data_IF_282330335847
#
_entry.id   IF_282330335847
#
_cell.length_a   1.000
_cell.length_b   1.000
_cell.length_c   1.000
_cell.angle_alpha   90.00
_cell.angle_beta   90.00
_cell.angle_gamma   90.00
#
_symmetry.space_group_name_H-M   'P 1'
#
loop_
_entity.id
_entity.type
_entity.pdbx_description
1 polymer ?
#
# COMPACT_ATOMS: atom_id res chain seq x y z
N UNK A 1 15.27 -8.38 9.82
CA UNK A 1 14.14 -9.07 9.11
C UNK A 1 12.44 -9.07 9.37
N UNK A 2 11.52 -8.80 9.08
CA UNK A 2 9.90 -8.95 9.60
C UNK A 2 9.55 -10.41 8.28
N UNK A 3 9.05 -11.36 8.85
CA UNK A 3 8.49 -12.50 8.36
C UNK A 3 6.86 -12.42 7.33
N UNK A 4 6.32 -12.46 6.12
CA UNK A 4 5.17 -12.83 6.11
C UNK A 4 4.53 -13.26 7.03
N UNK A 5 3.12 -12.80 7.59
CA UNK A 5 2.16 -13.59 8.22
C UNK A 5 2.61 -13.11 9.87
N UNK A 6 3.61 -12.00 9.92
CA UNK A 6 4.24 -11.63 11.21
C UNK A 6 2.99 -10.49 11.51
N UNK A 7 2.13 -10.65 12.76
CA UNK A 7 1.27 -10.10 13.30
C UNK A 7 2.17 -8.58 13.37
N UNK A 8 1.50 -7.25 12.88
CA UNK A 8 1.50 -5.67 13.04
C UNK A 8 0.82 -5.05 13.64
N UNK A 9 1.63 -3.92 15.06
CA UNK A 9 0.54 -3.37 15.53
C UNK A 9 0.55 -2.21 15.60
N UNK A 10 -0.02 -1.64 15.19
CA UNK A 10 -0.27 -0.31 14.87
C UNK A 10 -0.54 0.88 15.96
N UNK A 11 0.24 2.09 16.19
CA UNK A 11 0.20 2.61 17.32
C UNK A 11 0.34 4.29 16.42
N UNK A 12 -0.89 5.05 17.48
CA UNK A 12 -1.10 6.62 16.94
C UNK A 12 0.43 6.91 17.49
N UNK A 13 1.00 7.83 17.12
CA UNK A 13 1.92 9.43 17.60
C UNK A 13 1.74 10.48 17.58
N UNK A 14 0.55 11.06 18.75
CA UNK A 14 0.43 12.52 18.34
C UNK A 14 1.25 13.31 18.45
N UNK A 15 2.48 12.95 18.71
CA UNK A 15 4.19 14.01 19.75
C UNK A 15 4.52 13.86 18.60
N UNK A 16 4.40 13.75 17.01
CA UNK A 16 5.21 13.59 15.90
C UNK A 16 5.11 15.06 15.53
N UNK A 17 6.33 15.74 15.87
CA UNK A 17 5.80 17.39 14.69
C UNK A 17 5.96 17.55 13.52
N UNK A 18 5.94 16.41 13.02
CA UNK A 18 5.93 16.46 11.42
C UNK A 18 4.00 16.57 11.00
N UNK A 19 3.41 15.44 11.72
CA UNK A 19 2.42 15.08 11.61
C UNK A 19 1.37 15.00 13.16
N UNK A 20 0.48 15.25 13.64
CA UNK A 20 -0.14 14.88 14.54
C UNK A 20 -1.22 13.54 14.65
N UNK A 21 -1.37 13.27 13.54
CA UNK A 21 -2.18 11.62 13.04
C UNK A 21 -1.30 10.61 12.50
N UNK A 22 -0.05 10.71 12.67
CA UNK A 22 0.52 9.68 12.30
C UNK A 22 1.00 8.67 12.65
N UNK A 23 0.81 7.38 12.17
CA UNK A 23 0.44 5.96 12.74
C UNK A 23 1.65 5.34 12.41
N UNK A 24 2.52 4.69 13.42
CA UNK A 24 3.81 3.64 13.23
C UNK A 24 3.47 2.33 13.29
N UNK A 25 4.23 2.03 12.66
CA UNK A 25 4.02 0.60 12.49
C UNK A 25 4.88 -0.48 12.75
N UNK A 26 4.56 -1.29 13.94
CA UNK A 26 5.61 -1.87 14.82
C UNK A 26 5.13 -3.74 14.87
N UNK A 27 6.31 -4.54 14.50
CA UNK A 27 5.93 -5.62 14.75
C UNK A 27 6.01 -6.06 16.24
N UNK A 28 5.51 -7.04 16.89
CA UNK A 28 5.82 -7.64 18.09
C UNK A 28 6.65 -7.82 18.92
N UNK A 29 8.30 -7.70 18.00
CA UNK A 29 9.25 -7.73 18.21
C UNK A 29 9.61 -6.37 18.91
N UNK A 30 8.64 -5.40 18.30
CA UNK A 30 9.09 -3.78 19.10
C UNK A 30 9.79 -2.78 18.23
N UNK A 31 10.47 -3.08 17.07
CA UNK A 31 11.05 -2.23 15.81
C UNK A 31 10.63 -1.47 14.66
N UNK A 32 10.34 0.02 14.81
CA UNK A 32 9.30 0.38 14.41
C UNK A 32 10.19 0.10 12.58
N UNK A 33 9.03 -0.04 12.11
CA UNK A 33 9.48 -0.64 10.49
C UNK A 33 8.79 0.73 9.44
N UNK A 34 8.00 1.51 10.05
CA UNK A 34 7.97 2.89 9.17
C UNK A 34 6.03 3.52 9.38
N UNK A 35 5.64 4.24 9.03
CA UNK A 35 4.42 4.96 9.17
C UNK A 35 3.49 4.63 8.20
N UNK A 36 2.00 4.98 8.47
CA UNK A 36 0.88 4.44 7.27
C UNK A 36 1.13 6.36 6.90
N UNK A 37 0.79 6.41 5.66
CA UNK A 37 0.86 7.31 5.04
C UNK A 37 -0.41 8.65 5.36
N UNK A 38 0.04 9.96 5.21
CA UNK A 38 -0.72 10.93 5.98
C UNK A 38 -2.10 10.78 5.72
N UNK A 39 -2.51 10.69 4.02
CA UNK A 39 -3.83 10.57 4.03
C UNK A 39 -4.33 9.70 4.07
N UNK A 40 -4.22 8.60 4.32
CA UNK A 40 -4.32 7.21 5.38
C UNK A 40 -4.57 7.31 6.52
N UNK A 41 -3.75 7.59 7.66
CA UNK A 41 -3.85 7.92 8.92
C UNK A 41 -4.86 8.56 9.70
N UNK A 42 -5.84 9.37 9.10
CA UNK A 42 -6.59 9.75 10.00
C UNK A 42 -7.63 8.95 9.81
N UNK A 43 -8.35 8.32 9.21
CA UNK A 43 -9.16 6.78 8.52
C UNK A 43 -8.68 5.91 9.45
N UNK A 44 -7.17 4.84 9.25
CA UNK A 44 -6.94 3.88 10.15
C UNK A 44 -7.00 4.60 11.72
N UNK A 45 -6.43 5.74 12.08
CA UNK A 45 -6.71 6.10 13.67
C UNK A 45 -8.19 5.67 13.96
N UNK A 46 -9.08 5.81 13.36
CA UNK A 46 -10.75 5.95 13.48
C UNK A 46 -10.54 4.57 13.94
N UNK A 47 -10.02 3.72 12.94
CA UNK A 47 -10.46 2.36 13.05
C UNK A 47 -9.41 1.60 13.85
N UNK A 48 -8.65 2.07 14.70
CA UNK A 48 -7.29 1.58 15.52
C UNK A 48 -7.57 0.55 16.32
N UNK A 49 -8.87 0.70 17.18
CA UNK A 49 -9.00 -0.57 17.74
C UNK A 49 -9.55 -2.19 17.30
N UNK A 50 -10.07 -2.08 16.05
CA UNK A 50 -10.59 -2.93 15.45
C UNK A 50 -9.69 -3.61 14.35
N UNK A 51 -8.65 -2.81 13.89
CA UNK A 51 -7.97 -3.22 13.35
C UNK A 51 -6.73 -4.19 13.44
N UNK A 52 -6.40 -5.02 12.68
CA UNK A 52 -5.81 -6.40 12.68
C UNK A 52 -4.59 -6.55 11.24
N UNK A 53 -3.07 -6.06 11.41
CA UNK A 53 -2.58 -5.99 10.66
C UNK A 53 -2.08 -7.47 10.58
N UNK A 54 -1.22 -7.29 9.46
CA UNK A 54 -0.35 -8.51 8.92
C UNK A 54 0.79 -8.23 8.01
N UNK A 55 1.88 -8.75 8.14
CA UNK A 55 2.90 -8.35 7.54
C UNK A 55 3.12 -8.93 6.08
N UNK A 56 2.85 -8.42 4.76
CA UNK A 56 3.07 -9.01 3.72
C UNK A 56 4.27 -9.63 2.69
N UNK A 57 4.97 -8.66 2.38
CA UNK A 57 6.10 -8.35 1.77
C UNK A 57 7.05 -7.31 2.13
N UNK A 58 8.25 -7.37 1.91
CA UNK A 58 8.99 -6.20 1.66
C UNK A 58 8.78 -5.78 0.24
N UNK A 59 8.58 -4.33 -0.29
CA UNK A 59 9.02 -3.92 -1.60
C UNK A 59 9.73 -2.97 -2.16
N UNK A 60 10.33 -3.03 -3.28
CA UNK A 60 11.13 -1.58 -3.58
C UNK A 60 10.55 -0.07 -3.22
N UNK A 61 9.28 -0.02 -3.20
CA UNK A 61 8.88 1.37 -2.28
C UNK A 61 8.36 1.51 -0.71
N UNK A 62 8.55 0.01 0.19
CA UNK A 62 8.11 0.21 1.49
C UNK A 62 7.98 -1.85 1.70
N UNK A 63 7.26 -1.59 3.20
CA UNK A 63 6.40 -2.52 3.44
C UNK A 63 5.33 -2.90 3.00
N UNK A 64 4.78 -3.70 2.38
CA UNK A 64 3.63 -4.45 2.09
C UNK A 64 2.81 -4.95 3.30
N UNK A 65 1.85 -4.05 4.11
CA UNK A 65 0.71 -4.57 4.87
C UNK A 65 -0.76 -4.65 4.75
N UNK A 66 -0.72 -5.85 4.90
CA UNK A 66 -2.56 -6.14 5.31
C UNK A 66 -3.32 -5.91 5.59
N UNK A 67 -4.41 -4.68 6.32
CA UNK A 67 -5.04 -4.73 6.85
C UNK A 67 -6.41 -5.27 7.03
N UNK A 68 -7.59 -5.79 8.67
CA UNK A 68 -8.70 -5.93 8.12
C UNK A 68 -9.16 -4.76 9.25
N UNK A 69 -10.21 -4.34 8.69
CA UNK A 69 -11.24 -3.65 9.64
C UNK A 69 -12.46 -4.31 11.04
N UNK A 70 -12.87 -5.18 10.65
CA UNK A 70 -13.71 -6.18 11.45
C UNK A 70 -13.19 -6.96 12.46
N UNK A 71 -11.97 -6.85 12.64
CA UNK A 71 -11.33 -7.55 13.81
C UNK A 71 -10.72 -8.72 13.90
N UNK A 72 -11.13 -9.55 12.45
CA UNK A 72 -10.59 -10.96 12.27
C UNK A 72 -9.28 -10.56 11.45
N UNK A 73 -8.21 -11.98 11.80
CA UNK A 73 -7.02 -12.09 11.17
C UNK A 73 -7.35 -12.11 10.34
N UNK A 74 -6.29 -10.92 9.12
CA UNK A 74 -6.09 -10.80 7.67
C UNK A 74 -5.13 -12.46 7.41
N UNK A 75 -5.54 -13.05 6.60
CA UNK A 75 -5.33 -14.47 5.82
C UNK A 75 -3.73 -13.64 4.56
N UNK A 76 -3.50 -14.18 4.64
CA UNK A 76 -1.89 -13.83 3.64
C UNK A 76 -2.45 -14.94 2.35
N UNK A 77 -2.95 -14.00 1.46
CA UNK A 77 -2.95 -14.90 -0.55
C UNK A 77 -1.68 -15.65 -0.01
N UNK A 78 -1.50 -16.98 -0.83
CA UNK A 78 -0.74 -18.02 -1.51
C UNK A 78 0.03 -16.66 -1.93
N UNK A 79 1.33 -16.37 -2.22
CA UNK A 79 2.04 -15.42 -3.08
C UNK A 79 2.47 -16.32 -4.12
N UNK A 80 1.46 -16.02 -5.19
CA UNK A 80 2.17 -15.75 -6.36
C UNK A 80 2.93 -14.71 -6.70
N UNK A 81 4.14 -15.05 -6.42
CA UNK A 81 5.52 -13.84 -6.62
C UNK A 81 5.24 -13.09 -7.54
N UNK A 82 5.27 -11.96 -6.72
CA UNK A 82 4.79 -10.65 -7.81
C UNK A 82 5.80 -10.69 -8.79
N UNK A 83 4.65 -11.03 -9.69
CA UNK A 83 5.26 -10.68 -11.40
C UNK A 83 5.34 -9.21 -11.95
N UNK A 84 6.46 -8.52 -11.87
CA UNK A 84 6.66 -7.36 -11.97
C UNK A 84 5.85 -6.80 -12.99
N UNK A 85 4.68 -5.74 -12.93
CA UNK A 85 4.07 -5.40 -14.16
C UNK A 85 5.74 -5.39 -15.05
N UNK A 86 5.13 -6.45 -16.37
CA UNK A 86 5.95 -6.29 -17.76
C UNK A 86 6.04 -4.85 -18.31
N UNK A 87 6.78 -3.80 -17.46
CA UNK A 87 6.30 -2.34 -18.18
C UNK A 87 6.26 -2.49 -19.80
N UNK A 88 5.10 -1.86 -20.02
CA UNK A 88 4.52 -2.01 -21.51
C UNK A 88 5.53 -0.93 -22.01
N UNK A 89 7.05 -1.66 -23.13
CA UNK A 89 7.58 -0.71 -23.47
C UNK A 89 7.04 -0.21 -24.93
N UNK A 90 5.86 0.46 -25.25
CA UNK A 90 5.69 0.86 -26.58
C UNK A 90 6.81 0.38 -27.72
N UNK A 91 6.67 -0.59 -28.40
CA UNK A 91 7.74 -0.59 -29.65
C UNK A 91 8.21 0.97 -30.22
N UNK A 92 8.99 1.56 -30.31
CA UNK A 92 9.47 2.82 -30.36
C UNK A 92 8.50 3.30 -31.90
N UNK A 93 8.20 1.91 -32.66
CA UNK A 93 7.88 2.73 -33.99
C UNK A 93 6.07 3.35 -33.65
N UNK A 94 5.35 3.27 -32.77
CA UNK A 94 4.07 3.59 -32.69
C UNK A 94 4.05 5.02 -32.20
N UNK A 95 4.88 6.25 -32.95
CA UNK A 95 4.81 7.65 -31.84
C UNK A 95 5.22 8.76 -33.01
N UNK A 96 4.46 9.27 -33.61
CA UNK A 96 3.41 9.93 -32.47
C UNK A 96 2.19 9.36 -33.04
N UNK A 97 1.38 8.93 -31.87
CA UNK A 97 -0.32 8.34 -32.64
C UNK A 97 -0.84 8.67 -33.66
N UNK A 98 -1.84 7.96 -34.62
CA UNK A 98 -2.35 8.10 -35.66
C UNK A 98 -3.40 9.13 -35.54
N UNK A 99 -2.98 10.54 -36.11
CA UNK A 99 -4.68 11.21 -36.06
C UNK A 99 -5.84 10.75 -36.06
N UNK A 100 -6.88 11.50 -35.36
CA UNK A 100 -7.70 10.59 -35.25
C UNK A 100 -8.70 11.08 -36.82
N UNK A 101 -9.28 10.21 -37.15
CA UNK A 101 -9.80 10.58 -38.19
C UNK A 101 -11.25 11.31 -38.57
N UNK A 102 -11.63 12.56 -38.40
CA UNK A 102 -12.60 13.38 -38.47
C UNK A 102 -13.65 12.67 -39.17
N UNK A 103 -14.52 11.64 -38.93
CA UNK A 103 -15.73 10.99 -39.49
C UNK A 103 -16.84 12.64 -39.46
N UNK A 104 -16.45 13.39 -39.10
CA UNK A 104 -17.69 14.52 -39.21
C UNK A 104 -17.51 15.89 -40.17
N UNK A 105 -17.12 15.50 -41.23
CA UNK A 105 -17.65 16.28 -42.14
C UNK A 105 -18.10 15.58 -43.90
N UNK A 106 -19.27 15.32 -43.96
CA UNK A 106 -20.04 15.03 -45.12
C UNK A 106 -21.33 15.18 -44.86
N UNK A 107 -21.91 16.70 -44.18
CA UNK A 107 -23.68 16.91 -44.83
C UNK A 107 -23.63 18.20 -45.74
#
# INVERSE_FOLDING_TARGET
>A
MCKPGETMVMKREPKNPADSRAIGVYPLRGVQIGYVPAEQAQWIGQHLADIRAVFQRDDTFGAVIRVTFDGTIPTLPVEQGSARPRRFRPRDDDWPPPEPKDDYSDV
#
